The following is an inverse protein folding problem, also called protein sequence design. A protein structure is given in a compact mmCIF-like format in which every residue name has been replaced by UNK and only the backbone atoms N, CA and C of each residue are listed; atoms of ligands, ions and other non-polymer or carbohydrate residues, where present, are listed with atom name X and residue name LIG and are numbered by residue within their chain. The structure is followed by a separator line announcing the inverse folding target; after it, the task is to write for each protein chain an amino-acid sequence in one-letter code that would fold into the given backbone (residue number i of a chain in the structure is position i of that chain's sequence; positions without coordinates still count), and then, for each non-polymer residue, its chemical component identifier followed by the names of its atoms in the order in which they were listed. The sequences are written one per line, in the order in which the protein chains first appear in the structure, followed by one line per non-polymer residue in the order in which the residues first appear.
data_IF_353880480765
#
_entry.id   IF_353880480765
#
_cell.length_a   1.000
_cell.length_b   1.000
_cell.length_c   1.000
_cell.angle_alpha   90.00
_cell.angle_beta   90.00
_cell.angle_gamma   90.00
#
_symmetry.space_group_name_H-M   'P 1'
#
loop_
_entity.id
_entity.type
_entity.pdbx_description
1 polymer ?
#
# COMPACT_ATOMS: atom_id res chain seq x y z
N UNK A 1 7.47 17.83 -18.86
CA UNK A 1 6.03 17.72 -19.29
C UNK A 1 5.41 18.03 -17.94
N UNK A 2 4.02 18.79 -18.29
CA UNK A 2 3.15 19.26 -17.12
C UNK A 2 3.38 18.70 -15.24
N UNK A 3 4.31 19.57 -14.36
CA UNK A 3 3.67 19.36 -13.20
C UNK A 3 2.34 20.19 -13.31
N UNK A 4 1.59 19.67 -12.98
CA UNK A 4 0.30 20.71 -12.64
C UNK A 4 -0.12 20.93 -10.78
N UNK A 5 0.72 21.95 -10.67
CA UNK A 5 0.44 22.77 -9.03
C UNK A 5 -1.28 23.07 -9.28
N UNK A 6 -2.47 22.15 -9.07
CA UNK A 6 -3.04 22.68 -8.81
C UNK A 6 -3.88 23.71 -7.08
N UNK A 7 -3.55 25.06 -7.34
CA UNK A 7 -3.92 25.89 -6.58
C UNK A 7 -4.89 26.97 -7.50
N UNK A 8 -5.96 27.37 -6.70
CA UNK A 8 -6.96 27.75 -5.54
C UNK A 8 -8.65 27.48 -6.25
N UNK A 9 -9.00 28.50 -5.66
CA UNK A 9 -9.89 28.86 -4.26
C UNK A 9 -10.33 28.46 -2.84
N UNK A 10 -11.02 28.43 -1.91
CA UNK A 10 -11.49 28.23 -0.87
C UNK A 10 -12.85 29.39 -1.39
N UNK A 11 -13.91 28.08 -0.94
CA UNK A 11 -15.46 28.64 -0.76
C UNK A 11 -16.31 27.57 0.09
N UNK A 12 -16.18 27.68 1.34
CA UNK A 12 -17.23 26.78 2.27
C UNK A 12 -18.16 25.44 1.98
N UNK A 13 -17.46 24.18 2.28
CA UNK A 13 -18.41 23.52 2.69
C UNK A 13 -18.05 22.14 2.06
N UNK A 14 -17.59 21.23 2.97
CA UNK A 14 -17.65 19.21 2.56
C UNK A 14 -16.28 19.65 2.17
N UNK A 15 -16.28 18.51 2.00
CA UNK A 15 -14.37 17.32 2.09
C UNK A 15 -14.54 17.57 -0.02
N UNK A 16 -13.42 18.25 -0.27
CA UNK A 16 -13.53 18.24 -1.62
C UNK A 16 -12.05 16.88 -1.55
N UNK A 17 -12.72 15.73 -1.72
CA UNK A 17 -12.15 14.14 -2.85
C UNK A 17 -12.07 14.55 -3.63
N UNK A 18 -10.91 15.40 -3.82
CA UNK A 18 -10.20 15.34 -5.54
C UNK A 18 -10.31 13.99 -5.78
N UNK A 19 -11.93 13.82 -7.09
CA UNK A 19 -12.00 12.60 -7.26
C UNK A 19 -10.93 12.13 -8.51
N UNK A 20 -9.92 11.53 -8.39
CA UNK A 20 -9.42 10.83 -9.14
C UNK A 20 -10.12 10.35 -10.29
N UNK A 21 -10.19 10.00 -11.32
CA UNK A 21 -10.59 10.32 -12.29
C UNK A 21 -11.14 8.43 -11.94
N UNK A 22 -11.84 7.71 -11.68
CA UNK A 22 -11.87 6.39 -11.24
C UNK A 22 -11.21 5.49 -12.64
N UNK A 23 -10.18 4.75 -12.41
CA UNK A 23 -9.27 4.37 -13.31
C UNK A 23 -7.87 4.98 -13.50
N UNK A 24 -7.87 6.05 -12.67
CA UNK A 24 -6.29 6.42 -12.75
C UNK A 24 -5.79 6.07 -11.83
N UNK A 25 -4.29 5.47 -12.85
CA UNK A 25 -3.03 5.67 -11.89
C UNK A 25 -2.65 6.51 -11.01
N UNK A 26 -3.42 6.44 -9.92
CA UNK A 26 -2.57 7.09 -8.46
C UNK A 26 -2.27 6.60 -7.58
N UNK A 27 -1.31 7.43 -6.68
CA UNK A 27 -0.55 6.77 -5.45
C UNK A 27 -0.98 7.41 -4.34
N UNK A 28 -1.01 7.26 -3.18
CA UNK A 28 -1.33 7.95 -1.95
C UNK A 28 0.05 8.62 -1.03
N UNK A 29 0.65 9.40 -1.59
CA UNK A 29 1.98 9.53 -1.13
C UNK A 29 2.49 11.53 -1.20
N UNK A 30 3.34 11.52 -0.35
CA UNK A 30 3.37 13.10 -0.31
C UNK A 30 2.79 13.84 0.65
N UNK A 31 2.29 13.37 1.87
CA UNK A 31 1.23 14.04 2.55
C UNK A 31 -0.12 14.69 1.31
N UNK A 32 -0.47 13.48 0.61
CA UNK A 32 -1.20 13.94 -0.55
C UNK A 32 -3.01 13.94 -0.32
N UNK A 33 -2.88 12.98 0.69
CA UNK A 33 -4.49 13.32 1.56
C UNK A 33 -4.83 14.46 2.73
N UNK A 34 -5.82 14.58 2.85
CA UNK A 34 -6.25 15.27 3.60
C UNK A 34 -7.42 14.51 4.53
N UNK A 35 -6.80 14.96 6.03
CA UNK A 35 -8.46 14.37 6.88
C UNK A 35 -8.20 15.08 8.11
N UNK A 36 -9.67 15.84 7.56
CA UNK A 36 -10.35 17.29 8.59
C UNK A 36 -9.06 19.10 8.33
N UNK A 37 -8.88 18.73 7.87
CA UNK A 37 -7.74 19.79 7.00
C UNK A 37 -6.38 19.87 7.84
N UNK A 38 -5.78 18.39 7.57
CA UNK A 38 -4.42 17.70 8.18
C UNK A 38 -3.94 17.38 6.86
N UNK A 39 -3.03 17.81 6.14
CA UNK A 39 -2.42 17.13 5.62
C UNK A 39 -1.61 15.62 5.74
N UNK A 40 -1.85 14.33 4.75
CA UNK A 40 -1.20 12.71 5.01
C UNK A 40 -2.51 12.11 5.65
N UNK A 41 -2.16 11.14 5.84
CA UNK A 41 -2.46 9.58 6.37
C UNK A 41 -3.36 8.95 5.47
N UNK A 42 -3.80 7.70 5.76
CA UNK A 42 -4.00 6.74 4.84
C UNK A 42 -5.65 7.06 4.09
N UNK A 43 -5.40 6.06 3.06
CA UNK A 43 -6.78 6.21 2.36
C UNK A 43 -7.85 4.94 2.85
N UNK A 44 -9.43 4.80 2.19
CA UNK A 44 -9.86 3.66 2.19
C UNK A 44 -9.19 3.14 1.26
N UNK A 45 -8.82 1.15 1.66
CA UNK A 45 -8.34 0.53 0.89
C UNK A 45 -9.14 0.39 -0.56
N UNK A 46 -8.82 0.42 -1.48
CA UNK A 46 -9.67 0.18 -3.44
C UNK A 46 -9.53 1.83 -3.88
N UNK A 47 -9.15 2.81 -3.14
CA UNK A 47 -9.36 3.61 -3.74
C UNK A 47 -8.16 5.01 -3.75
N UNK A 48 -7.15 4.14 -3.58
CA UNK A 48 -5.86 4.48 -4.00
C UNK A 48 -4.98 3.88 -5.50
N UNK A 49 -6.31 4.74 -6.54
CA UNK A 49 -5.97 4.00 -7.81
C UNK A 49 -6.27 3.49 -8.32
N UNK A 50 -6.46 3.11 -9.99
CA UNK A 50 -6.24 1.97 -10.31
C UNK A 50 -5.91 0.51 -9.81
N UNK A 51 -6.36 -0.51 -10.28
CA UNK A 51 -5.89 -2.40 -10.07
C UNK A 51 -4.39 -2.62 -10.93
N UNK A 52 -3.24 -3.22 -10.55
CA UNK A 52 -2.46 -3.63 -11.08
C UNK A 52 -3.02 -4.42 -11.95
N UNK A 53 -2.02 -4.87 -13.26
CA UNK A 53 -2.27 -6.02 -14.38
C UNK A 53 -3.05 -7.21 -13.68
N UNK A 54 -2.32 -8.06 -12.40
CA UNK A 54 -2.97 -8.71 -11.75
C UNK A 54 -4.78 -8.03 -10.58
N UNK A 55 -5.18 -7.04 -11.14
CA UNK A 55 -6.35 -7.05 -10.30
C UNK A 55 -6.25 -6.43 -9.08
N UNK A 56 -5.07 -5.98 -8.12
CA UNK A 56 -4.51 -5.69 -6.92
C UNK A 56 -4.39 -4.34 -6.69
N UNK A 57 -5.20 -3.70 -5.72
CA UNK A 57 -4.95 -2.60 -5.42
C UNK A 57 -3.93 -2.32 -4.48
N UNK A 58 -3.73 -0.37 -4.28
CA UNK A 58 -2.87 0.22 -3.40
C UNK A 58 -1.34 -0.75 -3.45
N UNK A 59 -0.28 -0.76 -4.00
CA UNK A 59 0.58 -1.36 -4.15
C UNK A 59 1.12 -0.26 -4.23
N UNK A 60 1.00 0.85 -4.45
CA UNK A 60 2.19 2.31 -4.53
C UNK A 60 1.16 2.82 -3.92
N UNK A 61 2.15 3.20 -2.29
CA UNK A 61 1.92 4.26 -1.65
C UNK A 61 0.75 3.96 -0.87
N UNK A 62 -0.35 5.09 -0.05
CA UNK A 62 -0.75 4.45 1.56
C UNK A 62 0.00 4.22 2.21
N UNK A 63 0.66 2.67 2.53
CA UNK A 63 1.37 2.52 3.40
C UNK A 63 2.18 1.60 2.89
N UNK A 64 3.64 1.07 4.16
CA UNK A 64 4.68 0.15 3.25
C UNK A 64 4.02 -1.38 3.51
N UNK A 65 4.54 -2.35 2.93
CA UNK A 65 3.61 -3.80 3.79
C UNK A 65 5.41 -4.29 3.18
N UNK A 66 4.68 -4.71 5.01
CA UNK A 66 5.84 -5.93 5.29
C UNK A 66 6.37 -6.90 4.28
N UNK A 67 7.57 -7.78 4.08
CA UNK A 67 7.54 -9.12 3.45
C UNK A 67 8.81 -9.62 4.24
N UNK A 68 9.15 -10.78 4.00
CA UNK A 68 10.09 -11.86 4.21
C UNK A 68 11.66 -12.17 3.73
N UNK A 69 11.33 -10.98 2.62
CA UNK A 69 12.62 -10.91 2.22
C UNK A 69 13.27 -11.83 0.96
N UNK A 70 13.97 -13.03 1.78
CA UNK A 70 14.17 -14.18 1.20
C UNK A 70 13.63 -15.39 1.90
N UNK A 71 13.41 -14.89 3.05
CA UNK A 71 12.62 -16.18 4.06
C UNK A 71 13.84 -16.56 5.12
N UNK A 72 15.02 -16.05 4.69
CA UNK A 72 16.02 -16.02 6.05
C UNK A 72 15.99 -15.98 7.32
N UNK A 73 15.92 -16.42 8.11
CA UNK A 73 16.06 -15.21 9.54
C UNK A 73 17.10 -14.74 9.83
N UNK A 74 16.35 -13.40 10.21
CA UNK A 74 17.72 -12.29 10.13
C UNK A 74 16.78 -11.16 11.30
N UNK A 75 17.34 -10.04 11.33
CA UNK A 75 17.28 -8.78 12.14
C UNK A 75 16.87 -7.81 10.61
N UNK A 76 16.02 -8.00 9.97
CA UNK A 76 15.73 -7.21 8.87
C UNK A 76 14.37 -7.85 7.85
N UNK A 77 13.14 -7.37 8.12
CA UNK A 77 12.17 -7.84 6.75
C UNK A 77 11.85 -6.27 5.83
N UNK A 78 11.18 -7.07 4.52
CA UNK A 78 11.49 -6.16 3.47
C UNK A 78 10.41 -4.95 3.66
N UNK A 79 10.27 -4.37 3.05
CA UNK A 79 9.23 -2.93 3.37
C UNK A 79 8.88 -2.69 1.37
N UNK A 80 7.72 -2.78 1.08
CA UNK A 80 7.73 -2.07 -0.25
C UNK A 80 6.18 -1.36 -0.34
N UNK A 81 5.96 -0.84 -1.90
CA UNK A 81 4.94 0.18 -2.67
C UNK A 81 5.20 1.39 -1.39
N UNK A 82 6.05 2.10 -0.92
CA UNK A 82 5.92 3.20 -0.08
C UNK A 82 4.63 3.67 1.28
N UNK A 83 4.69 5.16 1.53
CA UNK A 83 3.49 5.17 2.33
C UNK A 83 3.21 6.64 2.21
N UNK A 84 1.91 7.30 2.56
CA UNK A 84 1.47 8.53 2.29
C UNK A 84 2.27 9.47 2.26
N UNK A 85 3.29 9.16 3.56
CA UNK A 85 4.20 10.27 3.73
C UNK A 85 5.83 10.50 3.12
N UNK A 86 6.35 9.45 2.45
CA UNK A 86 7.06 9.29 1.20
C UNK A 86 6.94 10.09 -0.16
N UNK A 87 8.15 10.09 -0.55
CA UNK A 87 8.04 10.99 -1.71
C UNK A 87 8.29 9.64 -3.42
N UNK A 88 7.62 10.42 -4.23
CA UNK A 88 7.56 9.41 -5.27
C UNK A 88 8.15 8.45 -5.72
N UNK A 89 9.43 8.37 -5.48
CA UNK A 89 10.24 7.56 -5.50
C UNK A 89 10.47 6.05 -4.41
N UNK A 90 9.84 6.54 -3.55
CA UNK A 90 10.03 5.28 -2.77
C UNK A 90 8.46 4.59 -3.42
N UNK A 91 7.65 4.88 -3.66
CA UNK A 91 6.35 4.49 -4.11
C UNK A 91 6.69 3.83 -5.88
N UNK A 92 7.63 3.68 -6.10
CA UNK A 92 8.14 2.53 -7.48
C UNK A 92 8.32 1.37 -7.12
N UNK A 93 7.86 0.53 -7.98
CA UNK A 93 7.57 -0.55 -8.01
C UNK A 93 9.22 -1.30 -7.82
N UNK A 94 10.12 -0.37 -8.35
CA UNK A 94 11.98 -1.03 -7.66
C UNK A 94 11.94 -0.30 -6.52
N UNK A 95 11.53 -0.05 -5.78
CA UNK A 95 11.71 0.75 -4.43
C UNK A 95 12.16 -0.44 -3.30
N UNK A 96 12.79 -0.62 -2.88
CA UNK A 96 13.27 -1.15 -2.01
C UNK A 96 13.50 -1.04 -0.75
N UNK A 97 12.64 -1.25 0.68
CA UNK A 97 13.45 -0.25 2.38
C UNK A 97 13.28 -1.96 2.83
N UNK A 98 14.67 -1.44 3.83
CA UNK A 98 14.47 -3.06 5.12
C UNK A 98 14.76 -2.52 6.52
N UNK A 99 13.88 -2.81 7.57
CA UNK A 99 13.52 -2.06 8.67
C UNK A 99 13.60 -3.78 9.53
N UNK A 100 14.00 -3.51 11.08
CA UNK A 100 13.52 -4.13 12.48
C UNK A 100 12.87 -4.49 12.28
N UNK A 101 12.32 -6.10 12.21
CA UNK A 101 10.84 -6.98 12.58
C UNK A 101 10.07 -6.28 13.89
N UNK A 102 10.64 -5.53 14.67
CA UNK A 102 10.11 -5.06 15.43
C UNK A 102 9.85 -3.60 15.70
N UNK A 103 9.72 -3.00 14.26
CA UNK A 103 9.34 -1.65 13.81
C UNK A 103 7.92 -1.56 13.81
N UNK A 104 7.19 -0.53 14.84
CA UNK A 104 5.79 -0.42 14.52
C UNK A 104 5.44 1.05 14.40
N UNK A 105 4.79 1.35 13.11
CA UNK A 105 4.12 2.90 12.85
C UNK A 105 3.61 2.30 12.10
N UNK A 106 2.63 4.04 11.92
CA UNK A 106 1.25 4.08 11.35
C UNK A 106 1.02 4.26 9.75
N UNK A 107 2.59 4.03 9.59
CA UNK A 107 2.79 3.69 8.09
C UNK A 107 3.14 2.29 7.54
N UNK A 108 3.31 1.62 8.02
CA UNK A 108 3.49 0.07 8.09
C UNK A 108 2.61 -0.86 8.07
N UNK A 109 1.85 -1.68 7.22
CA UNK A 109 1.29 -2.30 6.99
C UNK A 109 1.55 -3.98 6.30
N UNK A 110 0.42 -4.73 5.84
CA UNK A 110 1.18 -5.86 5.38
C UNK A 110 -0.19 -6.26 4.32
N UNK A 111 0.19 -6.88 3.41
CA UNK A 111 -1.12 -8.11 2.58
C UNK A 111 -0.66 -9.56 2.44
N UNK A 112 -1.69 -9.84 2.52
CA UNK A 112 -1.60 -11.48 3.04
C UNK A 112 -1.26 -12.06 1.32
N UNK A 113 -0.46 -12.89 1.65
CA UNK A 113 -0.15 -13.89 0.37
C UNK A 113 -0.67 -15.46 1.07
N UNK A 114 -0.53 -16.27 -0.52
CA UNK A 114 -0.99 -17.56 0.10
C UNK A 114 -0.96 -18.56 -1.51
N UNK A 115 0.13 -19.88 -1.06
CA UNK A 115 0.40 -20.56 -2.16
C UNK A 115 -0.97 -21.32 -2.40
N UNK A 116 -1.89 -21.72 -1.40
CA UNK A 116 -2.81 -22.47 -1.50
C UNK A 116 -4.71 -22.04 -1.19
N UNK A 117 -4.87 -20.90 -0.66
CA UNK A 117 -5.86 -20.52 -0.16
C UNK A 117 -7.04 -21.40 0.16
N UNK A 118 -6.78 -22.16 1.34
CA UNK A 118 -7.07 -23.22 1.73
C UNK A 118 -8.61 -23.10 1.70
N UNK A 119 -9.35 -22.17 1.80
CA UNK A 119 -10.90 -21.71 2.54
C UNK A 119 -11.73 -21.22 0.72
N UNK A 120 -10.77 -21.16 -0.18
CA UNK A 120 -11.76 -20.43 -1.47
C UNK A 120 -11.73 -19.05 -1.34
N UNK A 121 -10.92 -18.46 -0.67
CA UNK A 121 -11.59 -17.18 -0.07
C UNK A 121 -11.56 -15.99 -1.73
N UNK A 122 -12.33 -15.39 -1.63
CA UNK A 122 -13.04 -14.41 -3.17
C UNK A 122 -12.07 -13.31 -3.31
N UNK A 123 -11.67 -12.66 -2.13
CA UNK A 123 -10.60 -11.71 -1.88
C UNK A 123 -9.14 -11.83 -2.98
N UNK A 124 -8.98 -13.29 -2.97
CA UNK A 124 -7.59 -13.71 -3.22
C UNK A 124 -7.65 -13.45 -5.46
N UNK A 125 -6.32 -13.41 -5.60
CA UNK A 125 -6.21 -13.47 -6.90
C UNK A 125 -4.70 -14.29 -7.13
N UNK A 126 -4.93 -14.44 -8.17
CA UNK A 126 -4.06 -15.69 -8.45
C UNK A 126 -2.71 -15.31 -9.21
N UNK A 127 -1.43 -15.25 -9.15
CA UNK A 127 -0.31 -14.64 -9.72
C UNK A 127 0.35 -16.09 -10.71
N UNK A 128 0.04 -15.46 -11.95
CA UNK A 128 0.19 -16.71 -13.12
C UNK A 128 1.38 -16.87 -13.34
N UNK A 129 2.31 -16.13 -13.20
CA UNK A 129 3.57 -16.05 -13.89
C UNK A 129 4.77 -16.68 -13.24
N UNK A 130 4.62 -18.29 -12.64
CA UNK A 130 5.57 -19.08 -12.40
C UNK A 130 6.79 -19.45 -13.49
N UNK A 131 7.74 -19.31 -12.50
CA UNK A 131 9.05 -19.69 -13.61
C UNK A 131 9.47 -18.04 -14.14
N UNK A 132 9.02 -17.13 -14.06
CA UNK A 132 9.66 -15.89 -14.58
C UNK A 132 10.64 -15.51 -14.17
N UNK A 133 11.88 -15.15 -15.00
CA UNK A 133 13.56 -14.86 -14.78
C UNK A 133 12.95 -13.09 -14.24
N UNK A 134 14.66 -13.11 -12.91
CA UNK A 134 14.65 -11.79 -11.98
C UNK A 134 14.95 -11.29 -13.10
N UNK A 135 14.43 -9.81 -12.61
CA UNK A 135 14.81 -8.58 -13.45
C UNK A 135 16.70 -8.83 -13.06
N UNK A 136 17.00 -7.76 -14.10
CA UNK A 136 18.62 -7.26 -13.95
C UNK A 136 19.45 -7.18 -12.44
N UNK A 137 18.23 -6.77 -11.66
CA UNK A 137 19.01 -6.52 -9.79
C UNK A 137 18.93 -7.94 -9.22
N UNK A 138 18.17 -9.27 -10.15
CA UNK A 138 18.44 -10.20 -9.35
C UNK A 138 16.95 -10.93 -8.76
N UNK A 139 15.82 -9.77 -8.96
CA UNK A 139 14.55 -10.23 -8.11
C UNK A 139 13.53 -10.54 -9.01
N UNK A 140 12.58 -10.67 -8.59
CA UNK A 140 11.26 -10.52 -8.68
C UNK A 140 10.74 -11.96 -10.13
N UNK A 141 11.36 -12.87 -9.76
CA UNK A 141 11.51 -14.37 -10.15
C UNK A 141 10.67 -15.29 -8.99
N UNK A 142 9.48 -15.94 -9.38
CA UNK A 142 8.87 -16.48 -8.61
C UNK A 142 8.62 -18.21 -9.25
N UNK A 143 9.31 -19.14 -8.51
CA UNK A 143 9.30 -20.68 -9.32
C UNK A 143 7.72 -21.37 -8.78
N UNK A 144 6.86 -20.84 -8.36
CA UNK A 144 5.43 -21.12 -8.01
C UNK A 144 4.44 -20.14 -7.88
N UNK A 145 3.20 -20.67 -8.44
CA UNK A 145 1.69 -19.88 -8.79
C UNK A 145 1.72 -19.70 -7.22
N UNK A 146 1.24 -18.63 -6.92
CA UNK A 146 0.94 -17.96 -5.19
C UNK A 146 -0.89 -17.02 -5.59
N UNK A 147 -0.94 -17.00 -4.34
CA UNK A 147 -1.78 -15.81 -4.77
C UNK A 147 -1.97 -14.70 -3.62
N UNK A 148 -2.59 -13.76 -3.69
CA UNK A 148 -2.36 -12.50 -3.07
C UNK A 148 -3.89 -11.70 -2.94
N UNK A 149 -4.02 -10.87 -1.77
CA UNK A 149 -4.74 -10.16 -1.62
C UNK A 149 -5.46 -9.30 -2.58
N UNK A 150 -6.53 -9.32 -3.04
CA UNK A 150 -6.82 -8.23 -3.86
C UNK A 150 -6.88 -6.72 -3.35
N UNK A 151 -7.45 -6.63 -1.69
CA UNK A 151 -7.53 -5.04 -1.17
C UNK A 151 -9.00 -4.69 -1.32
N UNK A 152 -9.71 -5.28 -1.97
CA UNK A 152 -11.06 -4.33 -2.15
C UNK A 152 -12.84 -4.65 -1.45
N UNK A 153 -12.43 -4.16 0.06
CA UNK A 153 -13.59 -3.54 0.64
C UNK A 153 -13.47 -4.68 2.28
N UNK A 154 -12.37 -5.71 2.03
CA UNK A 154 -12.50 -6.00 3.81
C UNK A 154 -11.22 -4.85 4.14
N UNK A 155 -11.28 -4.32 5.28
CA UNK A 155 -10.16 -3.63 5.99
C UNK A 155 -9.65 -4.31 6.51
N UNK A 156 -8.40 -4.51 5.84
CA UNK A 156 -6.90 -4.86 6.27
C UNK A 156 -6.81 -3.79 7.50
N UNK A 157 -7.35 -4.26 8.71
CA UNK A 157 -7.06 -3.19 9.69
C UNK A 157 -5.53 -3.07 10.11
N UNK A 158 -4.80 -2.35 9.60
CA UNK A 158 -3.59 -1.79 10.49
C UNK A 158 -4.14 -1.33 11.95
N UNK A 159 -4.18 -1.88 12.58
CA UNK A 159 -5.05 -2.14 14.14
C UNK A 159 -3.97 -0.58 14.52
N UNK A 160 -4.27 0.87 14.04
CA UNK A 160 -3.43 1.87 14.74
C UNK A 160 -4.32 1.68 16.18
N UNK A 161 -3.43 1.12 17.44
CA UNK A 161 -4.04 1.49 18.41
C UNK A 161 -3.76 3.06 18.91
N UNK A 162 -4.76 4.10 18.61
CA UNK A 162 -4.29 5.28 19.39
C UNK A 162 -5.07 5.20 20.68
N UNK A 163 -4.29 5.93 21.11
CA UNK A 163 -4.26 5.70 22.99
C UNK A 163 -5.89 6.29 23.14
N UNK A 164 -6.46 5.06 23.69
CA UNK A 164 -8.07 5.42 24.23
C UNK A 164 -7.80 6.59 25.51
N UNK A 165 -8.28 7.35 25.49
CA UNK A 165 -8.21 8.95 26.47
C UNK A 165 -8.94 8.03 27.14
N UNK A 166 -8.08 7.47 28.36
CA UNK A 166 -9.44 7.32 29.92
C UNK A 166 -9.39 8.93 30.54
N UNK A 167 -10.49 9.21 30.73
CA UNK A 167 -11.21 10.56 31.38
C UNK A 167 -11.51 9.07 32.61
N UNK A 168 -11.06 9.34 33.81
CA UNK A 168 -11.28 9.09 35.18
C UNK A 168 -11.15 10.52 35.39
N UNK A 169 -12.49 10.60 36.11
CA UNK A 169 -13.38 11.09 36.97
C UNK A 169 -12.74 11.73 38.11
#
# INVERSE_FOLDING_TARGET
AMNQKLLRPRASGGPIQAAVAAGANSANYGLAADWNGQDGNVTTVGTNGGPSAYGTFDQSGNVYEWNDLTGVAGSSRGLRGGSWLDYAFYVSSSSRYEFSPSGEYDFFGFRLASSLNPLSLPHFVTVGNAGNTNDSTGYGGVTYQYQIDIATGYTMVAETAAPRLVHTR
#
